data_IF_682624586745
#
_entry.id   IF_682624586745
#
_cell.length_a   1.000
_cell.length_b   1.000
_cell.length_c   1.000
_cell.angle_alpha   90.00
_cell.angle_beta   90.00
_cell.angle_gamma   90.00
#
_symmetry.space_group_name_H-M   'P 1'
#
loop_
_entity.id
_entity.type
_entity.pdbx_description
1 polymer ?
#
# COMPACT_ATOMS: atom_id res chain seq x y z
N UNK A 1 25.97 22.59 -21.63
CA UNK A 1 25.76 20.93 -22.15
C UNK A 1 24.31 20.93 -22.92
N UNK A 2 24.30 20.51 -24.43
CA UNK A 2 23.26 20.43 -24.74
C UNK A 2 22.27 18.56 -24.80
N UNK A 3 21.41 19.17 -24.54
CA UNK A 3 20.58 18.09 -23.73
C UNK A 3 20.12 16.62 -25.07
N UNK A 4 20.52 16.91 -26.62
CA UNK A 4 20.74 16.13 -27.47
C UNK A 4 22.26 14.84 -27.80
N UNK A 5 23.57 15.59 -27.25
CA UNK A 5 24.39 15.31 -26.90
C UNK A 5 24.06 13.99 -25.79
N UNK A 6 23.92 14.78 -25.19
CA UNK A 6 23.21 13.97 -23.82
C UNK A 6 22.56 12.57 -23.45
N UNK A 7 21.58 12.81 -24.80
CA UNK A 7 20.75 11.44 -25.40
C UNK A 7 21.20 11.18 -25.80
N UNK A 8 21.84 10.96 -27.03
CA UNK A 8 23.11 10.15 -27.93
C UNK A 8 24.00 9.30 -26.97
N UNK A 9 24.58 10.34 -26.21
CA UNK A 9 25.18 8.94 -25.19
C UNK A 9 24.16 8.04 -24.59
N UNK A 10 23.12 8.39 -24.03
CA UNK A 10 22.08 7.67 -23.38
C UNK A 10 22.00 6.33 -23.96
N UNK A 11 21.64 6.98 -25.58
CA UNK A 11 20.88 5.70 -26.65
C UNK A 11 22.04 4.46 -26.63
N UNK A 12 23.70 5.21 -27.02
CA UNK A 12 24.66 4.10 -27.33
C UNK A 12 24.39 3.25 -25.85
N UNK A 13 24.52 3.41 -24.55
CA UNK A 13 24.34 2.47 -22.98
C UNK A 13 23.61 1.31 -23.85
N UNK A 14 24.23 0.14 -23.14
CA UNK A 14 23.55 -1.32 -23.26
C UNK A 14 22.18 -1.13 -21.96
N UNK A 15 21.01 -2.02 -22.24
CA UNK A 15 20.03 -1.94 -22.02
C UNK A 15 19.88 -1.70 -20.64
N UNK A 16 20.86 -2.44 -19.95
CA UNK A 16 20.88 -2.32 -18.21
C UNK A 16 21.54 -1.21 -17.28
N UNK A 17 22.40 -0.21 -18.60
CA UNK A 17 22.95 0.47 -17.57
C UNK A 17 21.71 1.81 -18.44
N UNK A 18 21.38 2.08 -19.28
CA UNK A 18 20.33 3.01 -19.48
C UNK A 18 19.57 2.68 -18.70
N UNK A 19 18.40 1.74 -18.17
CA UNK A 19 17.86 1.37 -16.81
C UNK A 19 17.99 2.12 -15.50
N UNK A 20 19.59 1.71 -15.05
CA UNK A 20 20.05 1.70 -14.08
C UNK A 20 20.32 3.64 -13.79
N UNK A 21 20.72 4.39 -15.15
CA UNK A 21 21.08 5.67 -15.39
C UNK A 21 19.53 6.09 -15.20
N UNK A 22 17.92 5.57 -15.63
CA UNK A 22 17.35 6.19 -15.47
C UNK A 22 16.29 5.87 -14.22
N UNK A 23 16.91 5.50 -13.80
CA UNK A 23 16.75 4.78 -11.95
C UNK A 23 17.36 5.56 -11.22
N UNK A 24 18.41 6.05 -11.43
CA UNK A 24 18.97 6.87 -11.08
C UNK A 24 18.61 8.48 -11.19
N UNK A 25 18.13 8.80 -11.86
CA UNK A 25 17.29 10.10 -12.37
C UNK A 25 15.99 10.59 -12.11
N UNK A 26 15.53 9.31 -12.42
CA UNK A 26 14.27 9.52 -11.10
C UNK A 26 14.22 9.42 -9.97
N UNK A 27 14.94 8.64 -8.98
CA UNK A 27 15.16 8.86 -7.66
C UNK A 27 16.12 10.43 -6.94
N UNK A 28 16.75 10.60 -7.92
CA UNK A 28 17.16 12.46 -7.68
C UNK A 28 16.18 12.87 -8.01
N UNK A 29 15.02 13.16 -8.96
CA UNK A 29 14.34 14.62 -9.50
C UNK A 29 12.98 13.96 -8.50
N UNK A 30 12.30 12.54 -8.47
CA UNK A 30 11.33 12.42 -7.76
C UNK A 30 11.56 11.27 -6.59
N UNK A 31 12.78 11.48 -5.32
CA UNK A 31 12.93 11.15 -4.70
C UNK A 31 11.46 10.05 -3.99
N UNK A 32 11.02 8.85 -4.29
CA UNK A 32 10.21 7.81 -3.58
C UNK A 32 9.95 8.55 -1.59
N UNK A 33 9.27 8.93 -1.28
CA UNK A 33 9.20 8.60 -0.05
C UNK A 33 8.97 7.48 0.66
N UNK A 34 9.92 6.93 1.53
CA UNK A 34 9.80 6.41 2.18
C UNK A 34 8.87 6.15 2.92
N UNK A 35 7.43 5.98 1.99
CA UNK A 35 5.94 5.73 2.80
C UNK A 35 6.50 4.17 3.33
N UNK A 36 6.65 4.36 4.76
CA UNK A 36 6.37 3.35 5.39
C UNK A 36 4.93 2.49 5.44
N UNK A 37 5.04 1.11 5.33
CA UNK A 37 3.85 0.46 5.42
C UNK A 37 2.71 0.68 5.97
N UNK A 38 3.28 1.45 7.51
CA UNK A 38 1.85 1.78 8.18
C UNK A 38 1.70 3.14 7.86
N UNK A 39 2.09 4.19 6.96
CA UNK A 39 0.83 5.16 6.16
C UNK A 39 0.12 4.30 5.01
N UNK A 40 0.84 3.07 4.11
CA UNK A 40 -0.08 2.66 3.40
C UNK A 40 -1.39 2.03 4.04
N UNK A 41 -1.49 1.70 5.43
CA UNK A 41 -2.26 1.14 6.22
C UNK A 41 -3.16 1.80 6.77
N UNK A 42 -2.20 3.03 7.01
CA UNK A 42 -3.82 4.13 7.39
C UNK A 42 -4.39 4.80 6.18
N UNK A 43 -3.91 5.06 5.24
CA UNK A 43 -4.47 5.60 3.81
C UNK A 43 -5.66 4.94 3.63
N UNK A 44 -5.16 2.81 3.42
CA UNK A 44 -6.74 2.02 3.07
C UNK A 44 -7.49 2.23 4.40
N UNK A 45 -7.46 2.16 5.55
CA UNK A 45 -7.93 2.83 6.24
C UNK A 45 -9.40 3.82 6.40
N UNK A 46 -8.44 5.24 5.99
CA UNK A 46 -9.20 6.22 5.64
C UNK A 46 -9.96 6.32 3.83
N UNK A 47 -9.29 5.59 3.16
CA UNK A 47 -10.25 5.18 1.56
C UNK A 47 -11.72 4.66 2.19
N UNK A 48 -11.36 3.30 2.96
CA UNK A 48 -12.42 2.61 3.11
C UNK A 48 -13.12 2.59 4.38
N UNK A 49 -13.14 3.20 5.10
CA UNK A 49 -14.35 3.93 6.33
C UNK A 49 -14.10 5.42 6.26
N UNK A 50 -13.95 6.24 5.08
CA UNK A 50 -14.14 7.70 5.24
C UNK A 50 -15.91 7.84 5.85
N UNK A 51 -16.43 7.16 5.28
CA UNK A 51 -17.94 7.35 5.90
C UNK A 51 -18.41 6.50 7.05
N UNK A 52 -17.07 6.17 7.99
CA UNK A 52 -17.42 5.13 8.89
C UNK A 52 -17.33 3.96 8.94
N UNK A 53 -16.77 2.94 10.28
CA UNK A 53 -16.25 2.14 10.24
C UNK A 53 -17.74 0.89 9.95
N UNK A 54 -17.94 0.66 8.92
CA UNK A 54 -18.96 -0.72 8.57
C UNK A 54 -18.59 -1.91 8.16
N UNK A 55 -19.34 -3.07 9.03
CA UNK A 55 -18.77 -4.43 8.36
C UNK A 55 -19.11 -4.45 6.54
N UNK A 56 -17.90 -4.88 6.17
CA UNK A 56 -17.94 -5.28 5.32
C UNK A 56 -18.78 -6.18 4.43
N UNK A 57 -19.31 -7.45 5.28
CA UNK A 57 -20.18 -8.59 4.55
C UNK A 57 -21.58 -7.90 4.50
N UNK A 58 -21.96 -7.21 5.50
CA UNK A 58 -23.19 -6.39 5.54
C UNK A 58 -23.92 -5.16 5.62
N UNK A 59 -22.86 -4.22 5.63
CA UNK A 59 -22.70 -2.52 5.36
C UNK A 59 -23.72 -2.15 7.50
N UNK A 60 -23.39 -3.01 8.02
CA UNK A 60 -24.05 -2.78 9.48
C UNK A 60 -23.33 -1.86 10.14
N UNK A 61 -23.27 -0.24 10.36
CA UNK A 61 -22.56 -0.04 11.59
C UNK A 61 -22.02 -0.15 13.26
N UNK A 62 -22.97 -1.59 13.63
CA UNK A 62 -23.61 -1.85 14.75
C UNK A 62 -21.93 -2.93 14.05
N UNK A 63 -20.30 -2.92 14.99
CA UNK A 63 -19.29 -3.37 15.02
C UNK A 63 -18.68 -2.91 16.41
N UNK A 64 -17.91 -4.19 16.57
CA UNK A 64 -17.18 -3.89 17.64
C UNK A 64 -15.88 -4.09 17.66
N UNK A 65 -14.96 -3.51 18.42
CA UNK A 65 -13.16 -4.43 18.47
C UNK A 65 -13.32 -5.58 19.20
N UNK A 66 -12.47 -6.00 18.68
CA UNK A 66 -12.22 -7.95 18.43
C UNK A 66 -11.20 -8.14 18.69
N UNK A 67 -10.01 -7.78 19.53
CA UNK A 67 -8.64 -8.41 19.38
C UNK A 67 -7.71 -7.52 18.67
N UNK A 68 -6.51 -7.75 18.19
CA UNK A 68 -5.93 -7.61 17.01
C UNK A 68 -5.35 -8.86 17.11
N UNK A 69 -4.49 -8.96 15.85
CA UNK A 69 -3.95 -10.17 14.92
C UNK A 69 -2.80 -9.57 14.36
N UNK A 70 -1.14 -10.13 14.36
CA UNK A 70 -0.18 -9.67 13.56
C UNK A 70 -0.24 -8.02 13.76
N UNK A 71 -0.30 -6.73 14.74
CA UNK A 71 -0.51 -5.36 14.97
C UNK A 71 -1.97 -4.49 13.89
N UNK A 72 -2.43 -5.76 13.22
CA UNK A 72 -3.64 -4.99 12.93
C UNK A 72 -5.27 -5.34 13.56
N UNK A 73 -6.33 -4.32 13.63
CA UNK A 73 -7.29 -4.45 14.54
C UNK A 73 -8.57 -5.28 13.66
N UNK A 74 -8.82 -5.79 14.83
CA UNK A 74 -9.90 -7.23 13.65
C UNK A 74 -11.47 -6.41 14.63
N UNK A 75 -12.57 -6.58 13.96
CA UNK A 75 -13.37 -6.15 14.00
C UNK A 75 -14.75 -7.18 14.19
N UNK A 76 -15.55 -6.94 15.11
CA UNK A 76 -16.94 -7.91 15.07
C UNK A 76 -17.84 -7.38 14.60
N UNK A 77 -18.87 -7.52 13.60
CA UNK A 77 -20.14 -6.96 13.43
C UNK A 77 -20.95 -8.09 14.29
N UNK A 78 -21.71 -6.93 14.94
CA UNK A 78 -22.71 -7.29 15.97
C UNK A 78 -24.02 -8.11 14.84
N UNK A 79 -24.13 -7.62 14.05
CA UNK A 79 -25.59 -8.43 13.64
C UNK A 79 -25.35 -9.84 12.82
N UNK A 80 -24.50 -9.72 11.74
CA UNK A 80 -24.29 -10.64 10.96
C UNK A 80 -23.15 -11.42 11.84
N UNK A 81 -22.50 -11.18 12.80
CA UNK A 81 -21.24 -12.27 13.88
C UNK A 81 -20.09 -12.38 13.00
N UNK A 82 -19.99 -11.84 11.83
CA UNK A 82 -18.63 -12.11 11.29
C UNK A 82 -17.14 -10.96 11.42
N UNK A 83 -16.28 -11.45 11.27
CA UNK A 83 -15.16 -10.71 11.26
C UNK A 83 -14.78 -10.49 10.53
N UNK A 84 -14.29 -8.86 10.54
CA UNK A 84 -13.33 -8.21 9.39
C UNK A 84 -12.57 -7.68 9.41
N UNK A 85 -11.56 -6.63 9.44
CA UNK A 85 -10.75 -5.92 9.24
C UNK A 85 -10.15 -4.83 8.06
N UNK A 86 -8.74 -4.24 8.21
CA UNK A 86 -8.75 -2.81 6.91
C UNK A 86 -8.19 -3.92 5.71
N UNK A 87 -7.95 -4.93 5.60
CA UNK A 87 -7.86 -5.98 4.45
C UNK A 87 -8.24 -6.81 4.33
N UNK A 88 -9.86 -7.42 5.00
CA UNK A 88 -10.83 -8.47 4.62
C UNK A 88 -11.28 -7.91 2.98
N UNK A 89 -11.23 -8.84 2.27
CA UNK A 89 -11.60 -8.59 0.76
C UNK A 89 -10.90 -8.06 -0.10
N UNK A 90 -9.58 -7.97 0.52
CA UNK A 90 -8.34 -7.07 -0.85
C UNK A 90 -7.33 -8.31 -1.34
N UNK A 91 -7.02 -8.06 -2.02
CA UNK A 91 -6.20 -8.98 -3.02
C UNK A 91 -5.10 -10.05 -2.13
N UNK A 92 -4.85 -9.12 -1.31
CA UNK A 92 -3.79 -9.59 -0.07
C UNK A 92 -4.49 -10.59 1.69
N UNK A 93 -5.63 -10.61 1.30
CA UNK A 93 -6.17 -11.10 2.32
C UNK A 93 -5.64 -12.80 2.32
N UNK A 94 -5.10 -13.50 3.68
CA UNK A 94 -4.70 -14.45 3.66
C UNK A 94 -3.21 -14.79 2.90
N UNK A 95 -2.46 -13.75 2.73
CA UNK A 95 -1.00 -13.76 2.45
C UNK A 95 -0.53 -14.52 3.67
N UNK A 96 0.32 -15.17 3.86
CA UNK A 96 1.41 -15.30 5.07
C UNK A 96 2.49 -14.29 5.32
N UNK A 97 2.66 -13.45 4.52
CA UNK A 97 3.83 -12.65 4.21
C UNK A 97 4.09 -11.38 5.58
N UNK A 98 4.88 -11.32 7.06
CA UNK A 98 5.27 -10.61 7.72
C UNK A 98 5.54 -9.54 7.51
N UNK A 99 4.86 -8.34 7.58
CA UNK A 99 5.37 -7.13 7.68
C UNK A 99 6.51 -7.30 8.83
N UNK A 100 8.14 -7.36 8.34
CA UNK A 100 8.79 -7.59 9.11
C UNK A 100 9.45 -6.33 9.07
N UNK A 101 9.10 -5.93 9.97
CA UNK A 101 10.01 -4.41 10.01
C UNK A 101 11.08 -3.40 9.75
#
# INVERSE_FOLDING_TARGET
MNWAKVYELFDELPKTEQFQLFQAMQTTLFPEPKEDIATLVSDIREVRFSGGLACVHCGSVSVKRNGKYRSRQRYLCKDCGKTFNDMTASPISGTHYPHSG
#
